data_IF_614694290878
#
_entry.id   IF_614694290878
#
_cell.length_a   1.000
_cell.length_b   1.000
_cell.length_c   1.000
_cell.angle_alpha   90.00
_cell.angle_beta   90.00
_cell.angle_gamma   90.00
#
_symmetry.space_group_name_H-M   'P 1'
#
loop_
_entity.id
_entity.type
_entity.pdbx_description
1 polymer ?
#
# COMPACT_ATOMS: atom_id res chain seq x y z
N UNK A 1 23.91 -8.49 -14.16
CA UNK A 1 22.41 -8.32 -12.82
C UNK A 1 23.10 -8.46 -11.85
N UNK A 2 22.81 -7.55 -10.61
CA UNK A 2 23.10 -7.85 -9.33
C UNK A 2 22.21 -8.58 -8.61
N UNK A 3 22.46 -9.78 -8.48
CA UNK A 3 21.36 -10.70 -7.21
C UNK A 3 21.39 -10.40 -6.35
N UNK A 4 20.16 -9.88 -5.36
CA UNK A 4 19.83 -8.73 -4.79
C UNK A 4 20.28 -9.81 -3.09
N UNK A 5 20.07 -11.44 -3.18
CA UNK A 5 20.18 -12.19 -2.46
C UNK A 5 21.49 -12.62 -2.37
N UNK A 6 22.23 -11.96 -3.25
CA UNK A 6 24.03 -12.91 -2.72
C UNK A 6 24.37 -12.71 -1.74
N UNK A 7 25.04 -13.12 -0.77
CA UNK A 7 25.54 -12.77 0.43
C UNK A 7 25.09 -13.41 1.84
N UNK A 8 23.56 -13.64 1.18
CA UNK A 8 22.19 -13.78 2.34
C UNK A 8 22.95 -15.34 3.07
N UNK A 9 22.76 -15.93 3.70
CA UNK A 9 22.66 -17.01 4.32
C UNK A 9 21.51 -17.69 4.15
N UNK A 10 20.36 -17.47 4.07
CA UNK A 10 18.80 -17.62 4.25
C UNK A 10 18.65 -17.96 2.51
N UNK A 11 17.69 -18.86 2.42
CA UNK A 11 16.90 -18.81 0.66
C UNK A 11 16.21 -17.30 0.05
N UNK A 12 16.67 -17.49 -1.00
CA UNK A 12 15.31 -16.29 -1.29
C UNK A 12 13.97 -16.28 -1.37
N UNK A 13 13.36 -17.35 -1.02
CA UNK A 13 11.78 -18.04 -1.22
C UNK A 13 11.98 -17.80 0.50
N UNK A 14 12.76 -17.92 1.85
CA UNK A 14 12.49 -17.88 2.98
C UNK A 14 12.31 -16.28 3.13
N UNK A 15 13.41 -15.68 2.86
CA UNK A 15 13.22 -14.48 2.60
C UNK A 15 11.90 -13.32 2.21
N UNK A 16 11.50 -13.84 1.26
CA UNK A 16 10.35 -13.50 0.05
C UNK A 16 9.11 -13.60 0.96
N UNK A 17 8.92 -15.30 2.03
CA UNK A 17 8.07 -15.61 2.92
C UNK A 17 7.88 -14.36 3.65
N UNK A 18 9.18 -14.35 4.42
CA UNK A 18 9.00 -13.49 5.68
C UNK A 18 8.95 -12.23 5.24
N UNK A 19 8.99 -11.70 4.38
CA UNK A 19 8.65 -9.80 4.10
C UNK A 19 7.07 -9.87 3.92
N UNK A 20 6.66 -10.97 2.94
CA UNK A 20 5.04 -10.90 3.08
C UNK A 20 4.35 -11.34 3.95
N UNK A 21 4.65 -12.12 5.11
CA UNK A 21 4.06 -12.54 5.99
C UNK A 21 3.98 -11.25 7.20
N UNK A 22 5.13 -10.52 7.01
CA UNK A 22 5.47 -9.31 8.36
C UNK A 22 4.69 -7.75 7.46
N UNK A 23 4.45 -8.36 6.04
CA UNK A 23 4.12 -6.46 5.59
C UNK A 23 2.58 -7.07 5.36
N UNK A 24 2.26 -8.06 4.85
CA UNK A 24 0.67 -8.55 4.71
C UNK A 24 -0.14 -8.77 5.57
N UNK A 25 -0.07 -9.11 6.30
CA UNK A 25 -0.38 -9.75 7.91
C UNK A 25 -0.26 -9.05 8.92
N UNK A 26 -1.54 -8.99 9.72
CA UNK A 26 -1.29 -8.36 11.32
C UNK A 26 -0.93 -8.42 12.21
N UNK A 27 0.50 -9.26 11.73
CA UNK A 27 1.72 -9.63 12.30
C UNK A 27 2.56 -8.94 13.35
N UNK A 28 3.16 -8.93 14.30
CA UNK A 28 4.42 -8.40 14.78
C UNK A 28 5.59 -8.87 14.23
N UNK A 29 7.10 -8.15 14.41
CA UNK A 29 7.93 -8.90 13.94
C UNK A 29 8.20 -10.23 14.86
N UNK A 30 7.96 -10.00 15.97
CA UNK A 30 7.92 -11.36 17.10
C UNK A 30 7.44 -13.14 16.63
N UNK A 31 5.99 -12.29 16.05
CA UNK A 31 5.20 -13.29 16.07
C UNK A 31 5.23 -13.58 14.39
N UNK A 32 5.79 -13.04 13.45
CA UNK A 32 6.37 -13.47 12.37
C UNK A 32 7.73 -14.69 12.31
N UNK A 33 8.99 -14.49 13.82
CA UNK A 33 9.59 -15.11 14.19
C UNK A 33 8.81 -16.26 14.54
N UNK A 34 8.33 -16.03 15.96
CA UNK A 34 7.82 -17.33 16.26
C UNK A 34 6.66 -18.37 15.61
N UNK A 35 6.09 -18.06 13.99
CA UNK A 35 5.62 -18.58 13.09
C UNK A 35 6.72 -19.28 12.00
N UNK A 36 8.02 -18.83 12.04
CA UNK A 36 8.67 -19.82 11.31
C UNK A 36 9.41 -20.44 11.99
N UNK A 37 10.01 -19.85 13.48
CA UNK A 37 10.45 -21.54 14.31
C UNK A 37 9.69 -22.34 13.99
N UNK A 38 8.60 -22.25 14.67
CA UNK A 38 7.50 -23.74 14.62
C UNK A 38 7.22 -24.31 13.24
N UNK A 39 7.93 -23.65 11.80
CA UNK A 39 8.53 -25.01 10.77
C UNK A 39 9.85 -24.99 10.49
N UNK A 40 10.50 -24.88 11.76
CA UNK A 40 12.05 -25.33 11.68
C UNK A 40 12.97 -24.01 10.59
N UNK A 41 12.55 -22.70 10.76
CA UNK A 41 12.97 -21.83 10.51
C UNK A 41 13.70 -20.77 11.65
N UNK A 42 14.66 -21.09 12.08
CA UNK A 42 15.20 -20.05 13.33
C UNK A 42 15.81 -18.84 12.26
N UNK A 43 15.16 -17.98 12.53
CA UNK A 43 15.61 -16.28 12.55
C UNK A 43 14.78 -15.62 13.27
N UNK A 44 15.86 -14.71 14.18
CA UNK A 44 15.45 -13.55 14.97
C UNK A 44 14.75 -12.37 14.21
N UNK A 45 13.40 -12.00 15.41
CA UNK A 45 12.59 -10.56 14.84
C UNK A 45 13.34 -9.89 14.32
N UNK A 46 14.86 -8.99 14.67
CA UNK A 46 15.64 -8.25 14.11
C UNK A 46 16.20 -8.48 12.24
N UNK A 47 16.65 -10.11 12.32
CA UNK A 47 16.52 -10.43 10.42
C UNK A 47 15.24 -10.51 10.06
N UNK A 48 13.92 -10.10 10.43
CA UNK A 48 12.82 -9.57 9.90
C UNK A 48 12.79 -8.68 9.91
N UNK A 49 13.02 -7.69 11.06
CA UNK A 49 13.40 -6.11 10.69
C UNK A 49 14.00 -5.96 9.29
N UNK A 50 15.01 -6.45 9.28
CA UNK A 50 16.65 -5.78 8.63
C UNK A 50 15.88 -6.54 6.88
N UNK A 51 15.04 -7.39 6.48
CA UNK A 51 14.81 -8.00 5.57
C UNK A 51 13.62 -7.38 4.52
N UNK A 52 12.92 -7.35 6.03
CA UNK A 52 11.76 -6.07 5.35
C UNK A 52 12.06 -4.88 4.87
N UNK A 53 13.11 -4.55 5.81
CA UNK A 53 13.34 -2.61 5.40
C UNK A 53 14.21 -2.84 4.03
N UNK A 54 15.22 -3.97 3.66
CA UNK A 54 15.94 -3.75 2.31
C UNK A 54 15.03 -4.41 1.31
N UNK A 55 14.55 -5.57 1.33
CA UNK A 55 13.88 -5.99 0.73
C UNK A 55 12.37 -5.58 0.20
N UNK A 56 11.66 -5.37 1.28
CA UNK A 56 9.92 -5.12 1.25
C UNK A 56 9.80 -3.46 -0.30
N UNK A 57 10.87 -2.79 -0.18
CA UNK A 57 10.69 -1.57 -0.84
C UNK A 57 11.25 -1.85 -2.43
N UNK A 58 12.41 -2.85 -2.30
CA UNK A 58 12.28 -3.85 -3.91
C UNK A 58 11.05 -4.41 -4.21
N UNK A 59 10.69 -5.37 -3.90
CA UNK A 59 9.27 -5.66 -4.17
C UNK A 59 7.93 -5.47 -4.29
N UNK A 60 8.01 -4.02 -3.63
CA UNK A 60 7.15 -3.28 -4.05
C UNK A 60 7.33 -2.34 -5.30
N UNK A 61 8.39 -1.64 -5.32
CA UNK A 61 9.20 -1.46 -6.66
C UNK A 61 8.72 -1.99 -7.88
N UNK A 62 9.35 -3.50 -8.24
CA UNK A 62 9.27 -4.60 -8.84
C UNK A 62 7.46 -4.52 -9.32
N UNK A 63 6.57 -4.61 -8.33
CA UNK A 63 5.10 -4.62 -8.15
C UNK A 63 4.63 -3.50 -9.00
N UNK A 64 4.80 -2.50 -8.82
CA UNK A 64 4.00 -0.90 -9.33
C UNK A 64 4.78 -1.20 -10.79
N UNK A 65 6.01 -1.62 -11.01
CA UNK A 65 6.30 -1.48 -12.45
C UNK A 65 5.54 -2.62 -13.28
N UNK A 66 5.30 -3.64 -12.54
CA UNK A 66 4.67 -4.76 -13.62
C UNK A 66 3.06 -3.96 -13.69
N UNK A 67 1.88 -3.36 -12.72
CA UNK A 67 1.48 -3.28 -12.66
C UNK A 67 0.88 -2.30 -13.62
N UNK A 68 1.99 -0.95 -13.21
CA UNK A 68 1.26 0.36 -14.50
C UNK A 68 1.50 -0.06 -16.14
N UNK A 69 2.08 -1.22 -16.53
CA UNK A 69 2.16 -1.43 -17.65
C UNK A 69 0.82 -1.77 -18.24
N UNK A 70 0.24 -3.05 -17.24
CA UNK A 70 -0.99 -3.24 -17.35
C UNK A 70 -2.10 -2.95 -17.54
N UNK A 71 -2.30 -1.72 -16.61
CA UNK A 71 -3.40 -1.08 -15.89
C UNK A 71 -3.60 0.22 -16.65
N UNK A 72 -3.22 0.74 -17.91
CA UNK A 72 -3.03 2.43 -18.38
C UNK A 72 -4.18 2.95 -18.61
N UNK A 73 -5.58 1.84 -18.86
CA UNK A 73 -6.68 2.29 -19.03
C UNK A 73 -7.88 2.34 -17.98
N UNK A 74 -7.09 2.01 -16.78
CA UNK A 74 -8.30 1.39 -15.74
C UNK A 74 -8.93 2.52 -14.66
N UNK A 75 -7.62 3.30 -14.98
CA UNK A 75 -7.68 4.81 -13.57
C UNK A 75 -8.65 5.68 -13.91
N UNK A 76 -9.61 5.57 -14.66
CA UNK A 76 -10.82 6.56 -15.13
C UNK A 76 -11.34 7.61 -13.88
N UNK A 77 -11.84 6.51 -12.71
CA UNK A 77 -12.30 7.27 -11.49
C UNK A 77 -11.33 6.69 -10.12
N UNK A 78 -11.16 7.86 -9.56
CA UNK A 78 -10.23 8.01 -8.05
C UNK A 78 -11.40 8.18 -7.30
N UNK A 79 -11.29 7.36 -5.53
CA UNK A 79 -11.22 7.58 -4.93
C UNK A 79 -10.55 8.64 -3.51
N UNK A 80 -10.11 9.41 -2.84
CA UNK A 80 -9.62 9.87 -2.09
C UNK A 80 -9.63 10.26 -1.14
N UNK A 81 -9.14 9.98 0.51
CA UNK A 81 -9.66 9.84 2.16
C UNK A 81 -7.80 10.16 2.43
N UNK A 82 -8.04 10.44 3.62
CA UNK A 82 -7.19 10.20 4.57
C UNK A 82 -7.63 9.90 5.67
N UNK A 83 -6.13 9.17 6.21
CA UNK A 83 -6.20 8.39 7.62
C UNK A 83 -5.42 8.93 8.18
N UNK A 84 -5.79 9.60 9.52
CA UNK A 84 -4.94 9.98 10.53
C UNK A 84 -4.45 8.78 11.68
N UNK A 85 -2.88 9.58 11.46
CA UNK A 85 -1.55 8.37 12.38
C UNK A 85 -1.04 9.10 13.69
N UNK A 86 -1.04 9.01 14.68
CA UNK A 86 -0.75 9.11 15.96
C UNK A 86 0.62 8.65 15.54
N UNK A 87 2.09 10.16 15.77
CA UNK A 87 3.29 9.59 15.90
C UNK A 87 4.01 10.64 17.37
N UNK A 88 4.32 9.90 18.06
CA UNK A 88 4.75 10.56 19.19
C UNK A 88 3.97 11.62 20.08
N UNK A 89 2.31 10.99 19.86
CA UNK A 89 1.50 12.33 20.09
C UNK A 89 1.18 13.41 18.92
N UNK A 90 1.85 13.05 17.91
CA UNK A 90 1.77 14.23 17.33
C UNK A 90 0.63 13.90 15.51
N UNK A 91 -0.28 14.45 15.10
CA UNK A 91 -1.48 13.75 14.40
C UNK A 91 -0.74 14.11 12.93
N UNK A 92 -0.37 13.64 12.09
CA UNK A 92 -0.23 13.31 10.60
C UNK A 92 -1.38 12.32 9.95
N UNK A 93 -1.30 13.06 8.54
CA UNK A 93 -2.48 12.60 8.10
C UNK A 93 -1.51 11.67 6.76
N UNK A 94 -1.90 10.82 6.84
CA UNK A 94 -2.00 9.25 5.51
C UNK A 94 -2.93 9.61 4.34
N UNK A 95 -2.26 10.49 3.40
CA UNK A 95 -3.20 10.73 1.71
C UNK A 95 -3.22 9.63 1.45
N UNK A 96 -4.47 9.23 0.43
CA UNK A 96 -4.14 7.91 -0.21
C UNK A 96 -5.76 8.16 -1.48
N UNK A 97 -5.20 7.25 -2.42
CA UNK A 97 -6.00 7.65 -3.49
C UNK A 97 -6.23 5.88 -3.66
N UNK A 98 -7.64 5.56 -4.12
CA UNK A 98 -7.83 4.24 -4.72
C UNK A 98 -8.58 4.42 -5.79
N UNK A 99 -8.51 3.52 -6.59
CA UNK A 99 -8.91 3.43 -8.24
C UNK A 99 -10.61 3.12 -7.38
N UNK A 100 -11.55 2.98 -8.62
CA UNK A 100 -12.66 2.01 -8.91
C UNK A 100 -12.70 0.87 -8.68
N UNK A 101 -11.25 0.07 -8.63
CA UNK A 101 -11.58 -1.45 -8.72
C UNK A 101 -11.03 -1.68 -7.12
N UNK A 102 -10.40 -0.68 -6.09
CA UNK A 102 -10.13 -0.69 -4.88
C UNK A 102 -9.18 -0.66 -4.94
N UNK A 103 -7.80 -1.03 -5.96
CA UNK A 103 -6.45 -0.56 -5.98
C UNK A 103 -5.86 0.32 -5.11
N UNK A 104 -5.04 0.61 -4.19
CA UNK A 104 -3.92 1.85 -4.23
C UNK A 104 -3.20 2.53 -4.64
N UNK A 105 -3.44 3.44 -5.30
CA UNK A 105 -2.69 4.05 -6.74
C UNK A 105 -1.73 4.78 -5.98
N UNK A 106 -1.45 6.03 -4.71
CA UNK A 106 -0.90 6.17 -4.25
C UNK A 106 -1.13 6.76 -2.40
N UNK A 107 0.04 6.84 -1.95
CA UNK A 107 -0.01 7.27 -0.52
C UNK A 107 1.20 8.09 -0.27
N UNK A 108 0.73 9.47 0.56
CA UNK A 108 1.35 10.12 0.82
C UNK A 108 0.89 10.85 2.38
N UNK A 109 2.35 11.00 3.39
CA UNK A 109 2.25 11.37 4.43
C UNK A 109 2.48 12.77 4.26
N UNK A 110 1.71 13.70 5.35
CA UNK A 110 1.90 15.06 5.69
C UNK A 110 1.72 15.41 7.23
N UNK A 111 2.26 16.39 8.03
CA UNK A 111 1.68 17.02 8.80
C UNK A 111 0.53 17.47 8.92
N UNK A 112 0.27 18.27 7.95
CA UNK A 112 -1.03 19.12 8.00
C UNK A 112 -2.00 18.59 6.61
N UNK A 113 -3.19 18.41 7.25
CA UNK A 113 -3.96 18.66 6.31
C UNK A 113 -5.08 20.01 5.36
N UNK A 114 -4.03 20.37 4.47
CA UNK A 114 -4.24 21.93 4.06
C UNK A 114 -4.26 21.48 2.44
N UNK A 115 -4.76 22.93 2.02
CA UNK A 115 -4.52 23.14 0.01
C UNK A 115 -3.11 22.27 -0.34
N UNK A 116 -2.13 23.05 0.43
CA UNK A 116 -0.76 22.95 -0.16
C UNK A 116 -0.50 20.98 -0.07
N UNK A 117 -0.55 20.22 1.07
CA UNK A 117 -0.45 18.41 1.24
C UNK A 117 -1.48 18.39 -0.27
N UNK A 118 -3.03 18.85 0.12
CA UNK A 118 -3.88 17.78 -1.43
C UNK A 118 -3.13 18.13 -3.16
N UNK A 119 -2.71 19.38 -2.71
CA UNK A 119 -1.72 19.19 -4.52
C UNK A 119 -0.60 18.95 -4.37
N UNK A 120 0.35 18.52 -3.16
CA UNK A 120 1.05 17.86 -3.74
C UNK A 120 1.05 16.33 -4.03
N UNK A 121 0.10 15.77 -3.25
CA UNK A 121 -0.61 14.44 -3.30
C UNK A 121 -1.29 13.70 -4.88
N UNK A 122 -2.35 15.31 -5.16
CA UNK A 122 -2.72 14.93 -6.16
C UNK A 122 -1.74 14.85 -7.49
N UNK A 123 -1.03 15.98 -7.73
CA UNK A 123 0.02 15.90 -8.50
C UNK A 123 0.95 14.72 -8.45
N UNK A 124 1.59 14.33 -7.70
CA UNK A 124 2.35 13.21 -7.32
C UNK A 124 1.18 12.02 -7.88
N UNK A 125 0.25 12.07 -7.69
CA UNK A 125 -0.82 10.95 -8.17
C UNK A 125 -0.57 10.34 -9.33
N UNK A 126 -0.86 11.94 -9.98
CA UNK A 126 -1.09 12.09 -11.70
C UNK A 126 -0.01 12.07 -12.32
N UNK A 127 1.37 12.20 -11.85
CA UNK A 127 2.42 12.73 -12.47
C UNK A 127 2.57 11.13 -13.15
N UNK A 128 2.15 10.07 -12.19
CA UNK A 128 2.65 8.30 -12.49
C UNK A 128 1.36 7.74 -13.06
N UNK A 129 -0.22 7.88 -12.70
CA UNK A 129 -1.27 7.73 -13.45
C UNK A 129 -1.94 8.42 -14.41
N UNK A 130 -1.53 9.13 -14.94
CA UNK A 130 -1.86 10.62 -15.81
C UNK A 130 -3.44 11.46 -14.61
N UNK A 131 -4.69 11.86 -15.43
CA UNK A 131 -5.28 12.17 -14.84
C UNK A 131 -6.25 11.39 -15.22
N UNK A 132 -7.11 11.47 -13.66
CA UNK A 132 -8.57 10.76 -13.91
C UNK A 132 -9.58 11.69 -14.26
N UNK A 133 -10.60 11.11 -15.01
CA UNK A 133 -11.74 11.65 -15.35
C UNK A 133 -12.84 12.04 -14.00
N UNK A 134 -12.87 11.49 -13.39
CA UNK A 134 -13.84 11.82 -11.96
C UNK A 134 -12.70 11.34 -10.59
N UNK A 135 -13.07 12.58 -9.73
CA UNK A 135 -12.35 12.15 -8.27
C UNK A 135 -13.36 12.27 -7.21
N UNK A 136 -13.60 11.39 -6.70
CA UNK A 136 -14.38 10.89 -5.74
C UNK A 136 -13.63 11.72 -4.12
N UNK A 137 -14.80 12.50 -3.38
CA UNK A 137 -13.95 12.47 -2.14
C UNK A 137 -14.72 12.90 -1.03
N UNK A 138 -13.96 13.40 0.04
CA UNK A 138 -15.17 13.61 1.49
C UNK A 138 -15.39 15.53 0.64
N UNK A 139 -16.43 15.81 1.67
CA UNK A 139 -16.60 17.24 1.79
C UNK A 139 -15.00 18.24 2.14
N UNK A 140 -14.13 17.60 1.73
CA UNK A 140 -12.74 18.21 2.44
C UNK A 140 -12.62 19.65 1.53
N UNK A 141 -11.85 20.31 2.16
CA UNK A 141 -12.11 21.97 1.37
C UNK A 141 -10.42 21.92 0.74
N UNK A 142 -9.63 21.34 0.81
CA UNK A 142 -8.74 21.29 0.69
C UNK A 142 -8.41 20.33 -0.67
N UNK A 143 -9.34 18.85 -0.96
CA UNK A 143 -9.11 18.69 -2.16
C UNK A 143 -9.85 19.31 -3.12
N UNK A 144 -10.86 20.20 -3.39
CA UNK A 144 -11.65 21.12 -3.84
C UNK A 144 -10.73 22.70 -4.37
N UNK A 145 -10.03 23.27 -3.38
CA UNK A 145 -9.54 23.63 -3.42
C UNK A 145 -7.80 23.76 -4.44
N UNK A 146 -7.31 22.52 -3.82
CA UNK A 146 -6.09 21.70 -4.76
C UNK A 146 -6.31 21.26 -6.20
N UNK A 147 -7.89 20.66 -6.52
CA UNK A 147 -7.92 20.68 -7.82
C UNK A 147 -8.34 21.52 -8.80
N UNK A 148 -8.89 22.94 -8.52
CA UNK A 148 -9.06 24.45 -8.61
C UNK A 148 -7.58 24.49 -9.17
N UNK A 149 -6.50 24.42 -8.56
CA UNK A 149 -5.05 24.65 -8.73
C UNK A 149 -4.73 23.96 -10.21
N UNK A 150 -5.46 22.76 -10.31
CA UNK A 150 -4.91 21.84 -11.22
C UNK A 150 -5.54 21.96 -12.64
N UNK A 151 -6.83 22.38 -12.36
CA UNK A 151 -8.14 22.48 -13.57
C UNK A 151 -9.32 21.58 -13.74
N UNK A 152 -8.99 20.54 -12.80
CA UNK A 152 -10.31 19.65 -12.36
C UNK A 152 -10.99 19.74 -11.59
N UNK A 153 -11.50 20.62 -10.99
CA UNK A 153 -12.42 21.29 -9.83
C UNK A 153 -13.71 20.44 -10.59
N UNK A 154 -14.19 20.77 -11.70
CA UNK A 154 -15.50 20.24 -12.66
C UNK A 154 -15.82 19.21 -12.07
N UNK A 155 -14.71 18.26 -12.12
CA UNK A 155 -14.75 16.39 -12.50
C UNK A 155 -15.04 15.66 -11.37
N UNK A 156 -14.84 16.96 -9.37
CA UNK A 156 -15.03 16.38 -8.25
C UNK A 156 -16.78 16.08 -8.15
N UNK A 157 -16.76 14.83 -7.56
CA UNK A 157 -18.01 13.82 -6.69
C UNK A 157 -18.02 13.96 -5.54
N UNK A 158 -19.01 14.40 -4.45
CA UNK A 158 -18.72 14.06 -3.22
C UNK A 158 -20.30 13.90 -2.88
N UNK A 159 -20.19 12.87 -1.79
CA UNK A 159 -21.11 11.70 -1.32
C UNK A 159 -20.66 11.40 -0.42
N UNK A 160 -22.17 10.78 0.50
CA UNK A 160 -21.69 10.47 1.74
C UNK A 160 -21.42 8.55 1.66
N UNK A 161 -21.98 8.26 0.48
CA UNK A 161 -21.66 6.43 0.26
C UNK A 161 -20.54 6.68 -1.25
N UNK A 162 -20.26 7.52 -1.38
CA UNK A 162 -19.68 7.50 -2.66
C UNK A 162 -17.86 6.82 -2.70
N UNK A 163 -17.23 7.03 -1.21
CA UNK A 163 -16.32 7.12 -1.08
C UNK A 163 -16.25 6.10 -0.13
N UNK A 164 -17.01 5.31 0.26
CA UNK A 164 -16.70 3.83 1.00
C UNK A 164 -15.07 3.29 0.09
N UNK A 165 -15.33 3.22 -0.87
CA UNK A 165 -13.88 2.44 -1.83
C UNK A 165 -12.49 2.87 -0.89
N UNK A 166 -12.52 4.52 -0.86
CA UNK A 166 -11.13 4.46 0.06
C UNK A 166 -11.25 4.38 1.33
N UNK A 167 -12.58 4.50 2.28
CA UNK A 167 -12.76 3.89 3.22
C UNK A 167 -12.22 2.82 3.91
N UNK A 168 -12.66 1.89 2.74
CA UNK A 168 -12.48 0.67 3.23
C UNK A 168 -11.31 -0.21 2.68
N UNK A 169 -10.30 1.05 2.15
CA UNK A 169 -9.15 0.43 1.58
C UNK A 169 -7.82 0.65 2.91
N UNK A 170 -8.53 1.76 4.20
CA UNK A 170 -8.18 1.97 5.23
C UNK A 170 -8.13 0.59 5.96
N UNK A 171 -8.98 0.36 5.96
CA UNK A 171 -8.83 -0.87 6.81
C UNK A 171 -7.79 -1.93 7.15
N UNK A 172 -6.89 -2.74 6.16
CA UNK A 172 -5.80 -3.60 5.95
C UNK A 172 -4.65 -2.44 6.70
N UNK A 173 -4.79 -1.56 6.42
CA UNK A 173 -3.54 -0.65 7.10
C UNK A 173 -3.81 -0.12 8.31
N UNK A 174 -5.05 -0.07 9.01
CA UNK A 174 -5.25 0.02 10.23
C UNK A 174 -4.98 -1.74 11.45
N UNK A 175 -5.46 -2.39 10.70
CA UNK A 175 -4.60 -3.31 11.17
C UNK A 175 -3.59 -3.96 11.21
N UNK A 176 -2.54 -3.84 10.45
CA UNK A 176 -1.10 -3.40 10.32
C UNK A 176 -0.63 -2.38 11.68
N UNK A 177 -1.07 -0.91 11.72
CA UNK A 177 -0.86 0.30 12.18
C UNK A 177 -0.95 -0.67 13.66
N UNK A 178 -2.39 -1.07 14.26
CA UNK A 178 -2.32 -1.82 14.99
C UNK A 178 -1.51 -3.10 16.07
N UNK A 179 -0.49 -3.90 15.05
CA UNK A 179 0.04 -5.18 15.26
C UNK A 179 1.22 -4.96 15.23
N UNK A 180 1.62 -3.58 14.81
CA UNK A 180 2.78 -2.97 14.88
C UNK A 180 3.33 -2.29 16.06
N UNK A 181 2.62 -1.81 16.76
CA UNK A 181 2.60 -1.14 18.43
C UNK A 181 2.55 0.72 17.74
N UNK A 182 2.03 1.60 16.79
CA UNK A 182 2.31 2.33 16.47
C UNK A 182 3.85 2.55 15.17
N UNK A 183 3.63 3.68 14.79
CA UNK A 183 5.11 4.63 13.74
C UNK A 183 5.39 5.37 14.66
N UNK A 184 6.65 5.20 14.74
CA UNK A 184 7.83 6.32 15.73
C UNK A 184 8.33 7.44 14.87
N UNK A 185 8.52 7.40 13.54
CA UNK A 185 8.57 8.36 12.58
C UNK A 185 7.88 8.59 11.77
N UNK A 186 8.02 9.84 10.71
CA UNK A 186 6.97 9.69 9.12
C UNK A 186 7.39 9.03 8.21
N UNK A 187 8.49 8.99 8.39
CA UNK A 187 9.78 8.55 6.72
C UNK A 187 9.48 6.87 6.80
N UNK A 188 9.08 6.00 8.30
CA UNK A 188 8.89 5.12 8.59
C UNK A 188 7.15 4.36 8.43
N UNK A 189 6.68 5.68 8.99
CA UNK A 189 5.31 5.53 7.66
C UNK A 189 5.13 5.60 6.60
N UNK A 190 5.79 6.55 5.68
CA UNK A 190 5.76 6.97 4.54
C UNK A 190 6.18 5.59 3.95
N UNK A 191 7.51 5.09 4.39
CA UNK A 191 8.05 3.29 3.63
C UNK A 191 6.67 2.38 3.62
N UNK A 192 6.54 2.42 4.98
CA UNK A 192 5.99 1.04 5.05
C UNK A 192 4.50 0.98 4.34
N UNK A 193 3.91 2.21 4.55
CA UNK A 193 2.39 2.90 3.71
C UNK A 193 2.51 2.02 2.28
N UNK A 194 3.62 2.95 1.62
CA UNK A 194 3.57 2.53 0.04
C UNK A 194 4.16 1.02 -0.19
N UNK A 195 5.03 0.70 0.43
CA UNK A 195 5.41 -0.81 0.56
C UNK A 195 4.25 -1.70 0.72
N UNK A 196 3.28 -1.22 1.77
CA UNK A 196 2.19 -1.83 2.06
C UNK A 196 0.93 -2.41 0.82
N UNK A 197 1.03 -0.89 0.55
CA UNK A 197 0.24 -0.09 -0.44
C UNK A 197 0.14 -1.26 -1.69
N UNK A 198 1.44 -1.44 -2.14
CA UNK A 198 2.04 -2.43 -3.39
C UNK A 198 1.28 -3.85 -3.31
N UNK A 199 2.15 -4.15 -1.96
CA UNK A 199 1.88 -5.69 -1.67
C UNK A 199 0.49 -6.24 -1.60
N UNK A 200 -0.70 -5.55 -0.91
CA UNK A 200 -2.02 -5.36 -1.00
C UNK A 200 -2.53 -5.44 -1.93
N UNK A 201 -2.00 -4.65 -2.84
CA UNK A 201 -2.82 -4.34 -4.50
C UNK A 201 -2.39 -6.00 -5.21
N UNK A 202 -0.99 -6.45 -5.21
CA UNK A 202 -0.55 -7.40 -5.58
C UNK A 202 -1.52 -8.76 -4.92
N UNK A 203 -1.93 -9.01 -4.01
CA UNK A 203 -2.68 -9.99 -3.40
C UNK A 203 -3.98 -9.68 -3.05
N UNK A 204 -4.68 -8.31 -3.74
CA UNK A 204 -5.62 -8.07 -3.47
C UNK A 204 -6.80 -8.60 -3.71
N UNK A 205 -7.84 -9.69 -3.47
CA UNK A 205 -9.21 -10.24 -4.65
C UNK A 205 -9.98 -10.23 -3.72
N UNK A 206 -10.90 -9.38 -3.43
CA UNK A 206 -12.49 -9.55 -2.99
C UNK A 206 -12.58 -10.47 -3.21
N UNK A 207 -12.11 -11.61 -1.92
CA UNK A 207 -12.71 -12.84 -1.68
C UNK A 207 -14.50 -13.06 -1.68
N UNK A 208 -15.27 -11.50 -1.34
CA UNK A 208 -16.55 -11.98 -1.24
C UNK A 208 -17.46 -11.72 -2.33
N UNK A 209 -16.55 -11.17 -3.97
CA UNK A 209 -16.85 -11.03 -5.35
C UNK A 209 -16.45 -12.27 -6.32
N UNK A 210 -15.66 -13.44 -5.78
CA UNK A 210 -15.23 -14.71 -6.47
C UNK A 210 -15.17 -15.08 -6.06
N UNK A 211 -15.91 -16.40 -6.84
CA UNK A 211 -15.93 -17.55 -6.46
C UNK A 211 -14.99 -18.54 -5.58
N UNK A 212 -15.12 -19.54 -4.74
CA UNK A 212 -13.90 -20.11 -4.21
C UNK A 212 -12.46 -20.60 -4.90
N UNK A 213 -13.31 -21.34 -6.38
CA UNK A 213 -12.43 -21.98 -7.37
C UNK A 213 -11.76 -20.15 -8.17
N UNK A 214 -11.91 -19.49 -8.58
CA UNK A 214 -11.29 -18.34 -8.71
C UNK A 214 -10.63 -17.67 -7.90
N UNK A 215 -10.95 -17.49 -6.95
CA UNK A 215 -10.03 -16.88 -5.59
C UNK A 215 -9.07 -17.54 -5.55
N UNK A 216 -8.76 -18.94 -5.65
CA UNK A 216 -7.66 -20.12 -5.31
C UNK A 216 -7.13 -19.77 -6.53
N UNK A 217 -7.52 -19.93 -8.12
CA UNK A 217 -6.48 -19.49 -8.86
C UNK A 217 -5.69 -18.32 -9.07
N UNK A 218 -6.57 -17.32 -8.81
CA UNK A 218 -5.83 -15.95 -9.03
C UNK A 218 -5.13 -15.66 -7.42
N UNK A 219 -4.79 -16.18 -6.56
CA UNK A 219 -4.17 -16.49 -5.51
C UNK A 219 -3.19 -17.10 -5.61
N UNK A 220 -3.24 -18.24 -6.08
CA UNK A 220 -1.67 -19.05 -6.64
C UNK A 220 -1.11 -18.25 -8.12
N UNK A 221 -1.74 -17.38 -9.11
CA UNK A 221 -1.28 -17.14 -9.59
C UNK A 221 -0.59 -15.56 -9.22
N UNK A 222 -0.61 -14.94 -8.41
CA UNK A 222 -0.09 -14.45 -7.49
C UNK A 222 0.68 -14.25 -6.98
N UNK A 223 0.87 -15.72 -6.29
CA UNK A 223 1.64 -16.61 -5.43
C UNK A 223 3.02 -16.99 -6.58
N UNK A 224 2.99 -17.29 -7.47
CA UNK A 224 3.60 -17.39 -8.41
C UNK A 224 4.65 -16.25 -8.91
N UNK A 225 4.41 -15.32 -9.47
CA UNK A 225 4.89 -14.14 -9.62
C UNK A 225 5.56 -13.79 -8.46
N UNK A 226 4.84 -13.61 -7.03
CA UNK A 226 5.62 -12.93 -6.03
C UNK A 226 6.68 -14.26 -5.80
N UNK A 227 6.88 -15.44 -5.91
CA UNK A 227 8.43 -16.08 -5.86
C UNK A 227 9.00 -15.84 -6.85
N UNK A 228 8.52 -14.91 -8.11
CA UNK A 228 9.70 -14.33 -9.10
C UNK A 228 10.29 -13.11 -8.76
N UNK A 229 9.95 -12.18 -7.32
CA UNK A 229 10.24 -11.37 -7.41
C UNK A 229 11.72 -10.94 -7.03
N UNK A 230 12.74 -10.18 -7.26
CA UNK A 230 14.22 -9.65 -7.19
C UNK A 230 14.87 -11.38 -7.99
N UNK A 231 14.46 -12.38 -8.89
CA UNK A 231 14.84 -13.07 -9.16
C UNK A 231 16.15 -12.53 -10.16
#
# INVERSE_FOLDING_TARGET
MKIPFRYFNSSPEIIRLTVMMYVRYPLSLRQVEDLLFERGIDICHETVRFWWNRFGPMFAAEIRKRRVVHHSYSHWRWHLDEVFVLINGETHYLWRAVDHEGEVLEVFVTKRRDRRAALQFLKRAMRRYGQPKVIVTDRLRSYRAAMNVIGNGADQECGRWLNNRAENSHQPFRRREGAMARFRDVKTLQKFSSVHASIHNHFNLDRHLNRRKTFKENRTAALAEWRQLAA
#
